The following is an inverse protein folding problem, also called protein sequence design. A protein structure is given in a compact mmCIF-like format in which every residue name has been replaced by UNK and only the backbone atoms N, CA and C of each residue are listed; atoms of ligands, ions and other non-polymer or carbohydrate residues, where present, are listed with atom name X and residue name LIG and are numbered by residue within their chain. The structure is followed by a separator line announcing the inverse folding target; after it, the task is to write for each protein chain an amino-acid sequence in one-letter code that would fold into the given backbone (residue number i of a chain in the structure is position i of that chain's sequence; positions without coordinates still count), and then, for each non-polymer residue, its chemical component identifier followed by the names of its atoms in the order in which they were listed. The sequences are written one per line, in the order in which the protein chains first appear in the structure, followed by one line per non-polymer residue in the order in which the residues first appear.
data_IF_704204485604
#
_entry.id   IF_704204485604
#
_cell.length_a   1.000
_cell.length_b   1.000
_cell.length_c   1.000
_cell.angle_alpha   90.00
_cell.angle_beta   90.00
_cell.angle_gamma   90.00
#
_symmetry.space_group_name_H-M   'P 1'
#
loop_
_entity.id
_entity.type
_entity.pdbx_description
1 polymer ?
#
# COMPACT_ATOMS: atom_id res chain seq x y z
N UNK A 1 23.95 13.50 36.42
CA UNK A 1 24.25 13.68 34.97
C UNK A 1 22.11 12.39 35.08
N UNK A 2 21.36 13.41 35.00
CA UNK A 2 19.83 13.20 34.75
C UNK A 2 19.80 12.75 33.59
N UNK A 3 19.41 11.53 32.83
CA UNK A 3 18.93 11.07 31.75
C UNK A 3 17.53 10.76 32.18
N UNK A 4 16.46 11.44 32.12
CA UNK A 4 15.22 11.15 32.34
C UNK A 4 14.43 11.46 30.68
N UNK A 5 14.94 10.04 30.06
CA UNK A 5 14.20 9.66 28.43
C UNK A 5 12.69 9.28 29.29
N UNK A 6 11.62 9.87 29.07
CA UNK A 6 10.41 9.34 29.55
C UNK A 6 10.23 8.34 28.44
N UNK A 7 10.09 6.90 28.91
CA UNK A 7 9.51 5.95 27.68
C UNK A 7 7.97 5.67 28.40
N UNK A 8 7.58 5.84 26.73
CA UNK A 8 6.29 5.29 27.21
C UNK A 8 6.33 4.22 26.89
N UNK A 9 5.57 3.61 28.08
CA UNK A 9 5.26 2.22 28.71
C UNK A 9 3.84 1.82 28.01
N UNK A 10 3.44 1.03 27.42
CA UNK A 10 2.29 0.36 27.04
C UNK A 10 2.17 -0.99 27.64
N UNK A 11 1.28 -1.45 28.58
CA UNK A 11 1.33 -2.99 29.44
C UNK A 11 2.88 -3.18 29.42
N UNK A 12 3.92 -2.33 30.37
CA UNK A 12 4.91 -2.49 30.84
C UNK A 12 5.68 -2.67 29.58
N UNK A 13 5.54 -2.72 28.36
CA UNK A 13 6.46 -2.72 26.86
C UNK A 13 6.81 -1.02 26.63
N UNK A 14 8.05 -0.95 26.61
CA UNK A 14 8.52 -0.07 25.63
C UNK A 14 8.12 0.24 24.59
N UNK A 15 6.94 1.54 24.47
CA UNK A 15 6.39 1.45 22.92
C UNK A 15 7.46 1.95 22.09
N UNK A 16 8.22 1.47 20.87
CA UNK A 16 9.07 1.49 19.59
C UNK A 16 8.79 2.88 19.64
N UNK A 17 9.30 4.09 19.18
CA UNK A 17 8.80 5.57 18.49
C UNK A 17 8.76 4.93 17.13
N UNK A 18 7.53 5.53 16.10
CA UNK A 18 8.16 5.11 14.63
C UNK A 18 8.34 6.74 14.53
N UNK A 19 10.13 6.33 14.01
CA UNK A 19 11.11 7.37 13.21
C UNK A 19 9.84 7.89 12.10
N UNK A 20 10.62 9.36 11.80
CA UNK A 20 10.49 10.45 10.78
C UNK A 20 11.07 9.30 9.24
N UNK A 21 12.06 8.59 9.49
CA UNK A 21 13.18 7.87 8.80
C UNK A 21 12.27 6.63 8.41
N UNK A 22 11.80 5.77 9.61
CA UNK A 22 11.04 5.14 8.73
C UNK A 22 9.75 4.91 8.06
N UNK A 23 8.89 6.29 8.50
CA UNK A 23 7.95 6.57 7.63
C UNK A 23 8.09 7.22 6.39
N UNK A 24 9.34 7.83 6.25
CA UNK A 24 9.99 8.28 5.12
C UNK A 24 10.13 6.65 4.21
N UNK A 25 10.97 5.58 4.86
CA UNK A 25 11.26 4.38 3.81
C UNK A 25 10.07 3.82 3.53
N UNK A 26 8.93 3.58 4.20
CA UNK A 26 7.62 2.96 3.87
C UNK A 26 6.90 4.19 2.74
N UNK A 27 7.04 5.17 3.01
CA UNK A 27 6.68 5.95 1.96
C UNK A 27 7.14 5.69 0.49
N UNK A 28 8.47 5.91 0.65
CA UNK A 28 9.00 5.53 -0.80
C UNK A 28 9.24 4.42 -1.58
N UNK A 29 8.69 3.21 -0.79
CA UNK A 29 8.41 2.16 -0.88
C UNK A 29 6.88 2.19 -1.75
N UNK A 30 5.62 3.20 -0.84
CA UNK A 30 4.72 3.01 -1.33
C UNK A 30 5.02 3.82 -3.22
N UNK A 31 5.75 4.77 -3.12
CA UNK A 31 6.13 5.59 -4.72
C UNK A 31 6.65 4.26 -6.00
N UNK A 32 7.20 3.84 -5.03
CA UNK A 32 7.68 2.43 -6.31
C UNK A 32 6.52 1.85 -6.14
N UNK A 33 5.98 0.80 -5.28
CA UNK A 33 4.72 0.04 -6.00
C UNK A 33 3.41 1.29 -6.49
N UNK A 34 3.59 1.95 -6.43
CA UNK A 34 2.53 3.46 -6.82
C UNK A 34 2.68 3.37 -8.35
N UNK A 35 4.47 3.11 -8.89
CA UNK A 35 4.86 3.24 -10.60
C UNK A 35 4.13 2.18 -11.52
N UNK A 36 3.74 0.37 -10.37
CA UNK A 36 2.90 -0.24 -11.10
C UNK A 36 1.64 -0.11 -11.40
N UNK A 37 0.84 1.40 -10.96
CA UNK A 37 -0.55 1.19 -11.12
C UNK A 37 -1.30 1.87 -12.69
N UNK A 38 0.10 1.87 -13.27
CA UNK A 38 -0.38 2.18 -15.07
C UNK A 38 -0.36 1.10 -15.55
N UNK A 39 0.90 0.28 -15.70
CA UNK A 39 1.10 -0.92 -16.24
C UNK A 39 -0.39 -1.91 -15.84
N UNK A 40 -0.35 -1.91 -14.82
CA UNK A 40 -1.46 -2.76 -13.78
C UNK A 40 -3.26 -2.33 -15.05
N UNK A 41 -3.31 -0.94 -15.05
CA UNK A 41 -4.21 -0.50 -15.61
C UNK A 41 -4.20 -1.10 -16.85
N UNK A 42 -3.24 -1.15 -17.79
CA UNK A 42 -3.34 -1.82 -19.08
C UNK A 42 -3.63 -2.77 -19.26
N UNK A 43 -3.31 -3.87 -17.86
CA UNK A 43 -3.31 -5.37 -18.09
C UNK A 43 -5.32 -5.43 -17.58
N UNK A 44 -5.51 -4.46 -16.87
CA UNK A 44 -6.84 -4.86 -16.96
C UNK A 44 -7.56 -4.31 -18.00
N UNK A 45 -7.21 -3.26 -18.49
CA UNK A 45 -8.11 -2.91 -19.62
C UNK A 45 -8.13 -4.40 -20.95
N UNK A 46 -6.53 -4.56 -21.19
CA UNK A 46 -6.66 -6.05 -22.26
C UNK A 46 -7.83 -6.99 -21.50
N UNK A 47 -7.42 -7.54 -20.07
CA UNK A 47 -8.34 -8.69 -19.99
C UNK A 47 -10.16 -8.12 -19.72
N UNK A 48 -10.24 -6.93 -20.00
CA UNK A 48 -11.85 -6.30 -20.06
C UNK A 48 -12.57 -6.93 -21.34
N UNK A 49 -11.30 -6.66 -22.64
CA UNK A 49 -11.42 -6.77 -24.04
C UNK A 49 -11.83 -8.16 -24.16
N UNK A 50 -13.14 -8.87 -24.02
CA UNK A 50 -13.30 -10.10 -23.75
C UNK A 50 -13.58 -10.44 -25.39
N UNK A 51 -13.44 -9.73 -26.79
CA UNK A 51 -13.91 -9.98 -27.98
C UNK A 51 -12.54 -10.30 -28.60
N UNK A 52 -11.89 -11.15 -28.09
CA UNK A 52 -10.48 -12.02 -28.88
C UNK A 52 -10.94 -13.06 -29.38
N UNK A 53 -11.08 -13.25 -30.79
CA UNK A 53 -11.05 -14.52 -31.03
C UNK A 53 -10.26 -15.36 -30.73
N UNK A 54 -10.17 -16.51 -29.76
CA UNK A 54 -9.64 -17.38 -29.26
C UNK A 54 -10.31 -18.54 -29.48
N UNK A 55 -9.27 -20.07 -29.52
CA UNK A 55 -9.68 -21.43 -29.39
C UNK A 55 -10.27 -21.05 -28.08
N UNK A 56 -11.87 -22.30 -27.94
CA UNK A 56 -12.40 -22.49 -26.89
C UNK A 56 -11.36 -22.91 -25.35
N UNK A 57 -10.56 -23.39 -25.67
CA UNK A 57 -9.51 -24.24 -24.89
C UNK A 57 -8.83 -23.12 -23.92
N UNK A 58 -8.08 -21.87 -25.22
CA UNK A 58 -7.34 -20.67 -24.54
C UNK A 58 -8.16 -19.64 -24.08
N UNK A 59 -9.45 -19.68 -24.42
CA UNK A 59 -10.65 -18.72 -24.00
C UNK A 59 -11.24 -18.54 -22.85
N UNK A 60 -11.23 -20.52 -22.46
CA UNK A 60 -11.43 -20.49 -20.87
C UNK A 60 -10.21 -20.38 -19.81
N UNK A 61 -8.94 -20.46 -20.36
CA UNK A 61 -7.61 -19.84 -19.46
C UNK A 61 -7.79 -18.65 -19.24
N UNK A 62 -8.21 -17.75 -20.51
CA UNK A 62 -8.07 -16.58 -20.41
C UNK A 62 -9.03 -15.97 -19.29
N UNK A 63 -10.23 -16.99 -19.33
CA UNK A 63 -11.14 -16.17 -18.29
C UNK A 63 -10.96 -16.33 -17.26
N UNK A 64 -10.33 -17.93 -16.91
CA UNK A 64 -9.67 -17.90 -15.46
C UNK A 64 -8.32 -16.84 -15.04
N UNK A 65 -7.76 -16.46 -15.66
CA UNK A 65 -6.75 -15.88 -15.52
C UNK A 65 -7.26 -14.36 -15.57
N UNK A 66 -7.93 -13.66 -16.23
CA UNK A 66 -8.71 -12.27 -16.00
C UNK A 66 -9.23 -12.33 -14.81
N UNK A 67 -9.90 -13.55 -14.50
CA UNK A 67 -10.79 -13.72 -12.61
C UNK A 67 -9.97 -12.99 -11.95
N UNK A 68 -8.59 -14.14 -11.94
CA UNK A 68 -7.84 -13.97 -10.77
C UNK A 68 -7.27 -12.59 -10.99
N UNK A 69 -6.90 -11.91 -12.21
CA UNK A 69 -5.78 -10.88 -12.12
C UNK A 69 -6.62 -9.57 -11.68
N UNK A 70 -8.57 -9.71 -11.87
CA UNK A 70 -9.25 -8.73 -11.45
C UNK A 70 -9.43 -8.07 -9.99
N UNK A 71 -9.60 -9.72 -9.24
CA UNK A 71 -9.74 -9.99 -7.41
C UNK A 71 -8.84 -9.45 -7.52
N UNK A 72 -7.29 -9.37 -7.67
CA UNK A 72 -5.86 -8.83 -7.40
C UNK A 72 -5.99 -7.57 -7.37
N UNK A 73 -6.11 -6.69 -8.95
CA UNK A 73 -6.25 -5.51 -9.20
C UNK A 73 -6.73 -4.96 -8.10
N UNK A 74 -8.21 -5.33 -7.99
CA UNK A 74 -9.18 -4.87 -6.87
C UNK A 74 -8.75 -4.25 -5.54
N UNK A 75 -7.70 -5.62 -5.13
CA UNK A 75 -7.24 -5.41 -3.88
C UNK A 75 -6.00 -4.63 -3.69
N UNK A 76 -5.02 -4.66 -4.94
CA UNK A 76 -4.00 -4.04 -4.86
C UNK A 76 -4.70 -2.39 -4.74
N UNK A 77 -5.79 -1.47 -5.44
CA UNK A 77 -5.62 -0.43 -5.35
C UNK A 77 -6.54 -0.39 -4.72
N UNK A 78 -7.20 -1.16 -3.66
CA UNK A 78 -7.87 -1.04 -2.51
C UNK A 78 -6.68 -0.36 -1.36
N UNK A 79 -5.79 -1.36 -1.35
CA UNK A 79 -4.79 -1.49 0.02
C UNK A 79 -3.83 -0.33 -0.49
N UNK A 80 -3.19 -0.35 -1.91
CA UNK A 80 -2.73 1.22 -1.98
C UNK A 80 -3.47 2.70 -1.33
N UNK A 81 -4.88 2.80 -1.74
CA UNK A 81 -5.30 3.94 -0.88
C UNK A 81 -5.21 3.90 0.38
N UNK A 82 -6.25 2.65 0.92
CA UNK A 82 -5.77 2.36 2.31
C UNK A 82 -4.26 3.17 2.99
N UNK A 83 -2.86 1.98 2.28
CA UNK A 83 -1.61 2.44 2.87
C UNK A 83 -1.43 3.96 2.62
N UNK A 84 -1.77 4.32 1.46
CA UNK A 84 -1.30 6.00 1.23
C UNK A 84 -1.91 6.85 2.58
N UNK A 85 -2.86 6.90 2.86
CA UNK A 85 -3.69 7.80 3.88
C UNK A 85 -3.38 7.02 5.18
N UNK A 86 -2.94 5.73 5.38
CA UNK A 86 -2.66 5.82 6.63
C UNK A 86 -1.04 6.22 6.94
N UNK A 87 -0.28 6.35 6.19
CA UNK A 87 1.09 7.02 5.93
C UNK A 87 1.28 8.56 5.88
N UNK A 88 0.02 8.92 5.58
CA UNK A 88 -0.11 10.51 5.61
C UNK A 88 -0.75 10.82 6.88
N UNK A 89 -1.31 10.30 8.02
CA UNK A 89 -1.99 10.34 8.84
C UNK A 89 -0.97 9.96 10.27
N UNK A 90 0.59 9.29 10.04
CA UNK A 90 1.56 9.23 10.77
C UNK A 90 2.39 10.25 10.61
N UNK A 91 2.24 10.98 9.37
CA UNK A 91 3.09 12.20 9.17
C UNK A 91 2.37 12.97 9.98
N UNK A 92 1.56 13.50 9.78
CA UNK A 92 0.33 14.70 10.73
C UNK A 92 0.51 14.24 12.03
N UNK A 93 0.57 13.23 12.62
CA UNK A 93 0.61 13.01 13.99
C UNK A 93 1.99 13.03 14.43
N UNK A 94 3.01 13.32 13.74
CA UNK A 94 4.41 13.56 14.31
C UNK A 94 4.21 14.88 14.53
N UNK A 95 3.63 16.51 13.55
CA UNK A 95 3.58 17.58 13.91
C UNK A 95 3.26 18.01 15.62
N UNK A 96 2.84 17.15 16.46
CA UNK A 96 2.79 17.99 17.70
C UNK A 96 3.97 18.37 18.82
N UNK A 97 3.66 20.03 18.12
CA UNK A 97 4.36 20.83 18.73
C UNK A 97 4.94 20.57 20.32
N UNK A 98 6.16 21.03 20.89
CA UNK A 98 6.41 20.86 21.93
C UNK A 98 5.85 22.37 22.45
N UNK A 99 4.67 22.37 23.14
CA UNK A 99 4.55 23.46 23.42
C UNK A 99 5.38 24.05 24.88
N UNK A 100 6.24 25.38 24.68
CA UNK A 100 6.84 25.95 25.69
C UNK A 100 6.45 26.04 26.66
#
# INVERSE_FOLDING_TARGET
MKVNDNVLLKNSEPIKEVTYHDIYVVKDYLKQLASWKESLCLMKNFFDNQAIPLNKKIMREFHAQARVFNIFYANFVMSMDTLEKKVEKLVEKEKVRLDK
#
